data_IF_119321048103
#
_entry.id   IF_119321048103
#
_cell.length_a   1.000
_cell.length_b   1.000
_cell.length_c   1.000
_cell.angle_alpha   90.00
_cell.angle_beta   90.00
_cell.angle_gamma   90.00
#
_symmetry.space_group_name_H-M   'P 1'
#
loop_
_entity.id
_entity.type
_entity.pdbx_description
1 polymer ?
#
# COMPACT_ATOMS: atom_id res chain seq x y z
N UNK A 1 51.98 -1.52 -11.24
CA UNK A 1 51.47 -1.24 -11.84
C UNK A 1 50.78 -0.07 -11.06
N UNK A 2 51.11 1.50 -10.48
CA UNK A 2 50.46 2.39 -10.39
C UNK A 2 50.39 3.73 -11.02
N UNK A 3 49.56 4.72 -11.26
CA UNK A 3 49.36 6.39 -10.50
C UNK A 3 48.56 6.40 -10.14
N UNK A 4 48.13 7.36 -8.77
CA UNK A 4 48.87 8.29 -8.08
C UNK A 4 47.96 9.35 -9.26
N UNK A 5 47.40 10.83 -9.04
CA UNK A 5 46.78 11.40 -7.65
C UNK A 5 46.08 12.27 -8.17
N UNK A 6 45.36 13.14 -8.28
CA UNK A 6 44.75 14.44 -7.33
C UNK A 6 44.78 15.56 -8.56
N UNK A 7 43.45 16.56 -8.45
CA UNK A 7 43.45 17.68 -7.91
C UNK A 7 44.36 18.86 -9.04
N UNK A 8 43.21 19.29 -10.26
CA UNK A 8 43.76 20.70 -10.49
C UNK A 8 43.02 21.82 -9.81
N UNK A 9 43.70 22.39 -9.23
CA UNK A 9 43.37 24.07 -8.58
C UNK A 9 43.85 25.26 -9.91
N UNK A 10 43.04 25.66 -10.44
CA UNK A 10 43.60 26.84 -11.34
C UNK A 10 42.60 27.60 -12.04
N UNK A 11 42.83 28.75 -11.37
CA UNK A 11 42.01 30.24 -11.31
C UNK A 11 42.73 31.12 -12.34
N UNK A 12 41.95 31.67 -13.60
CA UNK A 12 42.69 33.31 -14.17
C UNK A 12 42.69 33.35 -15.52
N UNK A 13 42.08 34.31 -16.21
CA UNK A 13 41.14 34.61 -16.87
C UNK A 13 41.48 35.25 -18.24
N UNK A 14 40.51 34.95 -19.47
CA UNK A 14 40.72 36.32 -20.64
C UNK A 14 39.31 36.16 -21.34
N UNK A 15 38.57 37.74 -21.02
CA UNK A 15 37.98 38.26 -22.25
C UNK A 15 38.02 37.12 -23.90
N UNK A 16 36.38 36.79 -24.06
CA UNK A 16 36.14 37.10 -25.69
C UNK A 16 34.64 37.32 -25.61
N UNK A 17 34.23 38.39 -26.21
CA UNK A 17 33.62 38.87 -27.05
C UNK A 17 32.09 39.12 -27.39
N UNK A 18 31.67 40.26 -27.15
CA UNK A 18 29.86 40.27 -27.54
C UNK A 18 29.85 39.61 -28.80
N UNK A 19 28.43 38.59 -28.45
CA UNK A 19 28.02 38.48 -29.72
C UNK A 19 26.63 39.17 -29.73
N UNK A 20 25.99 40.01 -31.06
CA UNK A 20 24.87 40.95 -31.31
C UNK A 20 23.65 39.97 -30.92
N UNK A 21 22.48 40.49 -30.26
CA UNK A 21 21.52 39.72 -29.92
C UNK A 21 20.46 39.53 -31.11
N UNK A 22 19.75 38.70 -31.51
CA UNK A 22 18.64 38.20 -32.15
C UNK A 22 17.56 38.91 -31.62
N UNK A 23 17.02 39.59 -32.44
CA UNK A 23 15.67 40.43 -32.36
C UNK A 23 14.18 39.70 -31.81
N UNK A 24 13.42 40.34 -30.75
CA UNK A 24 12.11 39.95 -30.24
C UNK A 24 11.67 39.14 -31.22
N UNK A 25 11.12 37.65 -30.38
CA UNK A 25 10.04 36.81 -30.91
C UNK A 25 9.09 36.56 -29.74
N UNK A 26 8.24 36.94 -29.41
CA UNK A 26 7.51 37.02 -27.90
C UNK A 26 7.33 35.71 -27.24
N UNK A 27 7.81 35.69 -26.58
CA UNK A 27 8.05 34.60 -25.53
C UNK A 27 6.49 34.63 -25.07
N UNK A 28 5.50 33.87 -25.73
CA UNK A 28 4.28 33.22 -24.97
C UNK A 28 4.92 32.81 -24.06
N UNK A 29 4.82 33.08 -22.49
CA UNK A 29 4.61 32.21 -21.60
C UNK A 29 3.45 31.28 -21.49
N UNK A 30 3.92 29.90 -21.79
CA UNK A 30 3.03 29.22 -21.76
C UNK A 30 3.06 28.48 -20.30
N UNK A 31 2.02 28.85 -19.66
CA UNK A 31 1.79 28.50 -18.18
C UNK A 31 2.07 26.92 -18.52
N UNK A 32 2.79 26.21 -18.60
CA UNK A 32 2.21 24.69 -18.11
C UNK A 32 1.97 24.79 -16.82
N UNK A 33 0.20 24.52 -17.24
CA UNK A 33 -0.64 23.87 -16.00
C UNK A 33 0.12 22.86 -16.49
N UNK A 34 0.44 22.40 -15.23
CA UNK A 34 1.28 20.75 -14.77
C UNK A 34 -0.18 20.40 -14.27
N UNK A 35 -1.00 19.29 -14.85
CA UNK A 35 -2.37 18.45 -14.64
C UNK A 35 -2.40 18.48 -13.43
N UNK A 36 -3.07 19.51 -12.81
CA UNK A 36 -3.49 19.22 -11.55
C UNK A 36 -3.14 17.69 -10.84
N UNK A 37 -2.51 17.44 -10.13
CA UNK A 37 -2.66 15.58 -9.83
C UNK A 37 -4.57 15.35 -9.46
N UNK A 38 -5.23 14.64 -10.40
CA UNK A 38 -6.11 14.44 -10.25
C UNK A 38 -6.48 13.77 -8.23
N UNK A 39 -7.23 14.41 -7.70
CA UNK A 39 -7.59 14.29 -6.48
C UNK A 39 -8.34 12.66 -6.36
N UNK A 40 -6.97 11.58 -5.86
CA UNK A 40 -7.10 9.98 -6.18
C UNK A 40 -8.06 10.22 -4.46
N UNK A 41 -9.44 9.07 -5.24
CA UNK A 41 -10.53 9.11 -4.26
C UNK A 41 -10.11 8.53 -3.06
N UNK A 42 -10.28 8.88 -1.33
CA UNK A 42 -10.22 7.88 -0.58
C UNK A 42 -10.63 6.58 -0.88
N UNK A 43 -9.18 5.82 -0.34
CA UNK A 43 -10.02 4.81 -0.55
C UNK A 43 -11.20 4.22 0.28
N UNK A 44 -10.61 4.90 1.68
CA UNK A 44 -12.08 4.42 3.16
C UNK A 44 -13.46 4.34 2.40
N UNK A 45 -14.07 5.24 1.66
CA UNK A 45 -14.86 5.16 1.23
C UNK A 45 -15.40 4.64 0.03
N UNK A 46 -14.29 3.84 -0.55
CA UNK A 46 -14.93 3.26 -1.89
C UNK A 46 -15.92 2.04 -1.96
N UNK A 47 -16.28 1.79 -2.59
CA UNK A 47 -17.57 0.89 -2.90
C UNK A 47 -17.26 -0.27 -2.99
N UNK A 48 -15.95 -0.95 -3.15
CA UNK A 48 -14.77 -1.80 -3.32
C UNK A 48 -13.66 -1.86 -3.02
N UNK A 49 -13.33 -3.11 -2.46
CA UNK A 49 -11.63 -3.58 -2.14
C UNK A 49 -11.37 -4.68 -2.41
N UNK A 50 -9.97 -4.84 -3.12
CA UNK A 50 -9.45 -5.53 -3.66
C UNK A 50 -8.13 -5.93 -2.36
N UNK A 51 -8.13 -7.00 -2.37
CA UNK A 51 -6.37 -7.06 -1.60
C UNK A 51 -5.59 -7.75 -1.97
N UNK A 52 -4.56 -7.41 -2.34
CA UNK A 52 -3.34 -8.04 -3.26
C UNK A 52 -2.28 -8.18 -2.26
N UNK A 53 -1.52 -9.23 -2.88
CA UNK A 53 0.28 -9.42 -2.32
C UNK A 53 -0.48 -9.96 -1.30
N UNK A 54 -1.15 -10.59 -0.71
CA UNK A 54 -1.70 -11.41 0.65
C UNK A 54 -0.23 -11.94 1.03
N UNK A 55 -0.25 -11.96 2.31
CA UNK A 55 1.16 -13.10 2.96
C UNK A 55 0.41 -12.88 4.26
N UNK A 56 0.54 -14.39 5.06
CA UNK A 56 0.30 -15.49 5.91
C UNK A 56 1.28 -16.07 6.71
N UNK A 57 2.12 -15.41 7.17
CA UNK A 57 3.49 -16.22 8.10
C UNK A 57 2.99 -16.54 9.87
N UNK A 58 3.70 -17.57 9.96
CA UNK A 58 3.97 -18.12 11.04
C UNK A 58 5.23 -18.02 11.91
N UNK A 59 5.72 -16.68 12.67
CA UNK A 59 6.87 -16.93 12.82
C UNK A 59 7.35 -17.76 14.38
N UNK A 60 6.48 -18.05 15.04
CA UNK A 60 5.97 -19.05 16.26
C UNK A 60 4.65 -19.20 16.62
N UNK A 61 4.75 -20.54 17.33
CA UNK A 61 3.17 -21.24 16.91
C UNK A 61 1.89 -19.99 17.92
N UNK A 62 2.97 -19.18 18.66
CA UNK A 62 1.34 -18.29 19.05
C UNK A 62 1.29 -16.94 18.39
N UNK A 63 2.43 -16.89 17.40
CA UNK A 63 2.07 -15.21 16.28
C UNK A 63 1.83 -15.58 14.76
N UNK A 64 1.04 -15.10 14.65
CA UNK A 64 0.29 -14.28 13.28
C UNK A 64 0.98 -13.15 12.36
N UNK A 65 1.78 -13.48 11.78
CA UNK A 65 2.16 -12.29 10.73
C UNK A 65 1.44 -11.83 9.55
N UNK A 66 0.26 -10.96 9.23
CA UNK A 66 -0.36 -10.74 8.23
C UNK A 66 -0.17 -9.75 7.43
N UNK A 67 -0.29 -9.42 6.30
CA UNK A 67 0.06 -8.49 5.43
C UNK A 67 -0.59 -8.17 3.59
N UNK A 68 -1.19 -7.26 3.55
CA UNK A 68 -1.69 -7.71 2.29
C UNK A 68 -2.08 -5.40 1.64
N UNK A 69 -2.12 -5.69 0.58
CA UNK A 69 -2.30 -4.35 -0.08
C UNK A 69 -3.92 -3.99 -0.65
N UNK A 70 -4.29 -3.49 0.30
CA UNK A 70 -5.61 -2.42 -0.09
C UNK A 70 -5.85 -1.70 -1.22
N UNK A 71 -6.41 -1.97 -2.39
CA UNK A 71 -6.55 -1.38 -3.79
C UNK A 71 -7.99 -1.39 -3.64
N UNK A 72 -8.19 -0.13 -4.79
CA UNK A 72 -9.66 0.23 -5.91
C UNK A 72 -9.25 1.09 -6.90
N UNK A 73 -9.81 0.71 -7.87
CA UNK A 73 -10.22 1.51 -8.94
C UNK A 73 -9.97 3.09 -8.57
N UNK A 74 -9.04 3.77 -9.26
CA UNK A 74 -9.09 5.24 -8.79
C UNK A 74 -8.63 5.66 -7.57
N UNK A 75 -8.40 5.21 -6.64
CA UNK A 75 -8.03 4.92 -5.19
C UNK A 75 -6.62 4.72 -4.96
N UNK A 76 -5.58 5.66 -4.31
CA UNK A 76 -4.35 5.22 -3.68
C UNK A 76 -4.40 3.91 -3.13
N UNK A 77 -3.72 3.21 -3.28
CA UNK A 77 -3.24 1.75 -2.44
C UNK A 77 -2.29 2.21 -1.23
N UNK A 78 -2.83 1.38 -0.05
CA UNK A 78 -2.86 1.27 1.19
C UNK A 78 -2.12 0.19 1.85
N UNK A 79 -1.12 -0.30 2.53
CA UNK A 79 -0.79 -1.13 2.95
C UNK A 79 -1.66 -1.84 4.35
N UNK A 80 -1.77 -2.40 4.79
CA UNK A 80 -2.30 -2.91 5.88
C UNK A 80 -1.18 -4.16 6.51
N UNK A 81 -0.65 -4.05 7.97
CA UNK A 81 0.40 -5.12 8.10
C UNK A 81 -0.18 -5.44 9.68
N UNK A 82 -0.24 -6.38 10.18
CA UNK A 82 -0.12 -7.05 11.67
C UNK A 82 0.41 -8.02 12.08
N UNK A 83 0.98 -7.56 13.45
CA UNK A 83 1.52 -8.83 13.86
C UNK A 83 1.04 -8.92 15.41
N UNK A 84 0.28 -10.12 15.19
CA UNK A 84 -1.05 -10.58 16.40
C UNK A 84 -0.23 -11.70 16.98
N UNK A 85 -0.53 -11.58 18.53
CA UNK A 85 -0.21 -12.49 19.15
C UNK A 85 -1.60 -13.44 19.66
N UNK A 86 -1.59 -14.75 19.82
CA UNK A 86 -2.87 -15.49 19.82
C UNK A 86 -2.07 -16.43 20.95
N UNK A 87 -4.09 -16.64 21.73
CA UNK A 87 -3.85 -17.75 22.84
C UNK A 87 -3.13 -18.61 22.39
N UNK A 88 -3.87 -19.61 21.62
CA UNK A 88 -4.05 -20.64 20.62
C UNK A 88 -2.99 -20.47 19.71
N UNK A 89 -3.22 -22.23 19.08
CA UNK A 89 -2.12 -22.64 17.95
C UNK A 89 -2.20 -21.52 16.70
N UNK A 90 -1.47 -20.88 16.26
CA UNK A 90 -1.18 -19.54 15.29
C UNK A 90 -1.83 -20.14 14.41
N UNK A 91 -1.81 -21.57 13.68
CA UNK A 91 -2.38 -21.99 12.48
C UNK A 91 -3.50 -22.07 12.24
N UNK A 92 -4.61 -21.93 13.60
CA UNK A 92 -6.23 -22.16 13.64
C UNK A 92 -6.69 -21.05 14.52
N UNK A 93 -5.83 -20.17 14.93
CA UNK A 93 -6.18 -19.06 15.32
C UNK A 93 -7.30 -18.13 14.90
N UNK A 94 -7.97 -17.32 15.41
CA UNK A 94 -8.67 -16.11 15.27
C UNK A 94 -8.64 -15.09 16.18
N UNK A 95 -8.51 -14.13 15.18
CA UNK A 95 -8.44 -12.43 16.26
C UNK A 95 -9.41 -11.38 15.30
N UNK A 96 -9.51 -10.03 16.45
CA UNK A 96 -10.59 -9.16 15.86
C UNK A 96 -9.86 -7.97 16.19
N UNK A 97 -10.61 -6.85 15.35
CA UNK A 97 -10.14 -5.54 15.58
C UNK A 97 -8.43 -5.04 15.60
N UNK A 98 -7.72 -5.72 14.74
CA UNK A 98 -6.32 -5.55 14.88
C UNK A 98 -6.44 -4.69 13.95
N UNK A 99 -5.81 -3.22 14.31
CA UNK A 99 -4.79 -2.07 13.53
C UNK A 99 -4.20 -2.41 12.34
N UNK A 100 -4.24 -1.95 11.30
CA UNK A 100 -3.14 -1.81 10.22
C UNK A 100 -1.99 -1.08 10.87
N UNK A 101 -0.78 -1.83 10.72
CA UNK A 101 0.18 -1.09 10.34
C UNK A 101 0.61 -0.66 8.90
N UNK A 102 0.29 0.64 8.81
CA UNK A 102 0.23 1.50 7.32
C UNK A 102 -0.83 1.66 6.64
N UNK A 103 -2.09 2.12 7.45
CA UNK A 103 -2.90 2.68 6.88
C UNK A 103 -4.12 3.00 8.55
N UNK A 104 -5.22 3.56 8.23
CA UNK A 104 -6.21 3.50 9.49
C UNK A 104 -7.01 2.32 9.29
N UNK A 105 -6.96 1.41 8.73
CA UNK A 105 -8.07 0.39 8.43
C UNK A 105 -7.73 -0.47 9.72
N UNK A 106 -9.09 -1.49 9.93
CA UNK A 106 -8.60 -2.18 11.06
C UNK A 106 -9.40 -3.88 10.44
N UNK A 107 -8.57 -4.77 10.78
CA UNK A 107 -8.92 -6.29 10.37
C UNK A 107 -9.20 -6.91 11.12
N UNK A 108 -9.57 -8.29 11.03
CA UNK A 108 -10.12 -9.32 11.82
C UNK A 108 -9.84 -10.09 10.83
N UNK A 109 -9.69 -11.69 11.70
CA UNK A 109 -9.40 -12.61 11.13
C UNK A 109 -10.14 -14.00 11.38
N UNK A 110 -10.45 -14.97 10.91
CA UNK A 110 -11.47 -16.01 11.53
C UNK A 110 -10.66 -17.29 10.66
N UNK A 111 -10.55 -18.26 11.73
CA UNK A 111 -10.30 -19.56 10.91
C UNK A 111 -11.16 -20.51 11.46
N UNK A 112 -11.62 -21.29 9.99
CA UNK A 112 -12.48 -22.51 9.88
C UNK A 112 -11.82 -23.80 10.20
N UNK A 113 -12.18 -24.81 10.83
CA UNK A 113 -11.10 -26.05 10.71
C UNK A 113 -11.36 -27.12 9.63
N UNK A 114 -12.54 -27.11 9.24
CA UNK A 114 -13.32 -28.26 8.10
C UNK A 114 -12.88 -28.14 6.73
N UNK A 115 -12.29 -26.96 6.00
CA UNK A 115 -11.95 -26.31 5.18
C UNK A 115 -10.56 -25.99 4.79
N UNK A 116 -9.62 -26.12 5.99
CA UNK A 116 -8.64 -24.87 6.17
C UNK A 116 -9.05 -23.78 5.78
N UNK A 117 -9.56 -23.32 5.98
CA UNK A 117 -10.53 -21.91 5.35
C UNK A 117 -10.42 -20.63 6.38
N UNK A 118 -9.84 -19.38 6.22
CA UNK A 118 -9.40 -18.50 6.21
C UNK A 118 -10.04 -17.26 5.99
N UNK A 119 -11.18 -15.87 7.09
CA UNK A 119 -11.95 -15.50 6.53
C UNK A 119 -11.10 -13.71 7.04
N UNK A 120 -11.17 -13.00 6.42
CA UNK A 120 -10.64 -11.72 6.71
C UNK A 120 -11.78 -10.82 6.44
N UNK A 121 -11.97 -10.39 7.92
CA UNK A 121 -12.83 -8.55 7.32
C UNK A 121 -12.42 -7.30 7.61
N UNK A 122 -12.42 -6.55 6.64
CA UNK A 122 -11.52 -5.75 6.52
C UNK A 122 -12.84 -4.28 6.86
N UNK A 123 -12.19 -3.63 7.93
CA UNK A 123 -13.08 -2.46 8.14
C UNK A 123 -12.16 -0.90 7.66
N UNK A 124 -13.07 0.16 7.53
CA UNK A 124 -12.43 1.63 7.22
C UNK A 124 -11.95 1.97 8.93
N UNK A 125 -11.56 3.24 8.72
CA UNK A 125 -11.01 3.67 10.02
C UNK A 125 -12.20 3.91 11.35
N UNK A 126 -13.49 4.42 10.42
CA UNK A 126 -14.31 5.28 11.17
C UNK A 126 -15.27 3.69 11.62
N UNK A 127 -15.07 2.48 10.74
CA UNK A 127 -15.88 1.26 10.92
C UNK A 127 -16.87 1.63 9.86
N UNK A 128 -17.69 2.36 9.54
CA UNK A 128 -18.94 2.88 8.91
C UNK A 128 -18.79 1.94 7.52
N UNK A 129 -17.85 1.26 6.87
CA UNK A 129 -17.47 0.14 6.08
C UNK A 129 -17.03 -1.04 6.40
N UNK A 130 -17.25 -2.35 5.59
CA UNK A 130 -16.79 -3.76 6.06
C UNK A 130 -17.02 -3.86 4.39
N UNK A 131 -16.10 -4.95 4.45
CA UNK A 131 -15.40 -5.76 3.65
C UNK A 131 -15.24 -7.29 4.01
N UNK A 132 -15.59 -8.32 3.16
CA UNK A 132 -15.16 -9.94 3.76
C UNK A 132 -14.41 -10.65 2.78
N UNK A 133 -13.27 -11.32 2.88
CA UNK A 133 -12.27 -12.25 2.24
C UNK A 133 -12.18 -13.29 2.65
N UNK A 134 -12.11 -14.27 1.87
CA UNK A 134 -12.09 -15.75 1.87
C UNK A 134 -10.76 -16.42 1.21
N UNK A 135 -10.51 -17.34 2.07
CA UNK A 135 -9.47 -18.46 1.52
C UNK A 135 -9.82 -19.56 1.62
N UNK A 136 -9.67 -21.15 1.23
CA UNK A 136 -9.34 -22.52 1.63
C UNK A 136 -8.07 -22.52 1.76
N UNK A 137 -7.25 -23.62 2.49
CA UNK A 137 -6.19 -24.54 2.36
C UNK A 137 -5.16 -23.52 3.00
N UNK A 138 -5.42 -22.40 3.70
CA UNK A 138 -4.69 -21.45 4.58
C UNK A 138 -3.22 -21.86 4.71
N UNK A 139 -3.27 -22.89 5.45
CA UNK A 139 -2.40 -23.81 5.99
C UNK A 139 -1.03 -24.13 4.61
N UNK A 140 -1.31 -23.65 3.81
CA UNK A 140 -0.57 -24.82 2.12
C UNK A 140 0.51 -23.93 1.92
N UNK A 141 0.23 -22.73 2.46
CA UNK A 141 0.86 -21.69 1.84
C UNK A 141 1.27 -20.65 2.54
N UNK A 142 2.39 -19.78 2.75
CA UNK A 142 2.01 -18.41 3.71
C UNK A 142 2.18 -17.23 2.46
N UNK A 143 1.75 -17.32 1.02
CA UNK A 143 1.41 -16.94 0.22
C UNK A 143 -0.07 -17.00 -0.12
N UNK A 144 -1.13 -15.93 0.18
CA UNK A 144 -2.27 -16.12 -0.30
C UNK A 144 -2.40 -15.61 -1.45
N UNK A 145 -3.52 -16.20 -2.27
CA UNK A 145 -4.18 -15.68 -3.66
C UNK A 145 -4.97 -14.25 -3.53
N UNK A 146 -4.18 -13.27 -4.00
CA UNK A 146 -5.15 -12.18 -4.46
C UNK A 146 -6.15 -12.13 -4.64
N UNK A 147 -7.63 -11.59 -4.01
CA UNK A 147 -8.79 -11.80 -3.70
C UNK A 147 -9.71 -10.17 -3.93
N UNK A 148 -10.92 -10.57 -4.28
CA UNK A 148 -12.10 -9.38 -4.85
C UNK A 148 -11.66 -9.21 -6.05
N UNK A 149 -12.53 -8.03 -6.52
CA UNK A 149 -12.97 -6.92 -5.48
C UNK A 149 -14.39 -6.98 -4.78
N UNK A 150 -14.55 -7.02 -3.44
CA UNK A 150 -15.70 -7.39 -3.33
C UNK A 150 -16.18 -6.04 -2.42
N UNK A 151 -17.41 -5.89 -2.40
CA UNK A 151 -18.18 -4.61 -2.38
C UNK A 151 -18.13 -4.16 -0.60
N UNK A 152 -17.90 -3.03 -0.70
CA UNK A 152 -18.64 -2.96 0.97
C UNK A 152 -19.59 -2.52 1.20
N UNK A 153 -20.03 -2.79 2.71
CA UNK A 153 -21.66 -2.60 3.45
C UNK A 153 -20.93 -1.80 3.91
N UNK A 154 -22.47 -1.33 4.65
CA UNK A 154 -22.48 -0.26 5.55
C UNK A 154 -22.56 -0.77 7.20
N UNK A 155 -22.01 -0.37 7.72
CA UNK A 155 -21.83 -0.66 9.16
C UNK A 155 -22.92 0.13 10.16
N UNK A 156 -24.32 -0.02 10.75
CA UNK A 156 -25.07 1.12 11.09
C UNK A 156 -26.46 1.20 10.38
N UNK A 157 -26.56 0.97 9.24
CA UNK A 157 -28.20 0.74 9.16
C UNK A 157 -28.86 -0.24 9.48
N UNK A 158 -29.22 -0.49 10.66
CA UNK A 158 -30.79 -1.42 10.90
C UNK A 158 -32.09 -0.23 10.94
#
# INVERSE_FOLDING_TARGET
>A
MKPLAALCLGSLPQLCLAWPAPTSIGRRLSLFVSPASADKQPLDDASKWTLKKVSREIPADNRVWLGFHITSPGCEPQWCYMLVHVPDHAHEASFSNQPCVGSNFTASWGYRADEDAGILTLFNPHKSRTAWFGWNHVNNSTDLADVGPNATSETGKK
#
